data_IF_320796752691
#
_entry.id   IF_320796752691
#
_cell.length_a   1.000
_cell.length_b   1.000
_cell.length_c   1.000
_cell.angle_alpha   90.00
_cell.angle_beta   90.00
_cell.angle_gamma   90.00
#
_symmetry.space_group_name_H-M   'P 1'
#
loop_
_entity.id
_entity.type
_entity.pdbx_description
1 polymer ?
#
# COMPACT_ATOMS: atom_id res chain seq x y z
N UNK A 1 -25.52 29.69 -9.57
CA UNK A 1 -24.70 28.55 -10.22
C UNK A 1 -24.42 27.23 -9.14
N UNK A 2 -25.57 26.38 -8.66
CA UNK A 2 -25.56 24.89 -8.00
C UNK A 2 -24.59 24.05 -8.83
N UNK A 3 -23.16 24.06 -7.76
CA UNK A 3 -22.15 23.14 -8.49
C UNK A 3 -23.07 21.15 -8.19
N UNK A 4 -22.78 20.68 -8.95
CA UNK A 4 -23.43 19.04 -8.88
C UNK A 4 -23.02 18.69 -7.63
N UNK A 5 -24.04 17.96 -6.57
CA UNK A 5 -23.55 17.09 -5.72
C UNK A 5 -23.19 15.84 -6.23
N UNK A 6 -21.53 16.28 -5.49
CA UNK A 6 -21.39 14.56 -5.50
C UNK A 6 -21.55 13.68 -4.47
N UNK A 7 -21.87 12.47 -4.91
CA UNK A 7 -22.73 11.04 -4.21
C UNK A 7 -21.41 10.57 -3.88
N UNK A 8 -21.04 10.04 -2.71
CA UNK A 8 -19.66 9.64 -2.36
C UNK A 8 -20.48 8.17 -1.35
N UNK A 9 -20.11 7.06 -2.40
CA UNK A 9 -20.41 5.24 -1.48
C UNK A 9 -19.58 5.03 -0.49
N UNK A 10 -19.44 4.93 1.28
CA UNK A 10 -18.16 4.47 1.26
C UNK A 10 -18.57 2.64 1.73
N UNK A 11 -17.54 2.21 1.82
CA UNK A 11 -17.44 0.77 2.15
C UNK A 11 -15.94 0.33 2.87
N UNK A 12 -16.17 0.23 4.51
CA UNK A 12 -15.51 -0.35 5.37
C UNK A 12 -15.61 -1.68 5.68
N UNK A 13 -14.30 -2.37 6.02
CA UNK A 13 -13.88 -3.55 6.07
C UNK A 13 -12.76 -3.89 7.06
N UNK A 14 -13.06 -4.41 7.85
CA UNK A 14 -11.68 -4.47 8.35
C UNK A 14 -11.73 -5.13 10.16
N UNK A 15 -10.54 -5.03 10.75
CA UNK A 15 -10.13 -5.96 11.96
C UNK A 15 -11.18 -7.02 12.47
N UNK A 16 -11.31 -7.33 14.06
CA UNK A 16 -12.14 -8.94 14.11
C UNK A 16 -12.42 -7.95 15.96
N UNK A 17 -13.55 -8.78 16.40
CA UNK A 17 -13.14 -8.40 18.25
C UNK A 17 -11.79 -9.18 18.13
N UNK A 18 -11.03 -8.93 18.23
CA UNK A 18 -9.43 -9.09 18.67
C UNK A 18 -9.15 -8.98 20.53
N UNK A 19 -8.67 -10.19 20.92
CA UNK A 19 -8.06 -10.04 22.22
C UNK A 19 -7.82 -8.81 22.59
N UNK A 20 -6.67 -7.75 21.92
CA UNK A 20 -6.06 -6.56 22.50
C UNK A 20 -6.59 -5.84 22.33
N UNK A 21 -7.92 -5.63 21.93
CA UNK A 21 -8.67 -4.29 21.77
C UNK A 21 -8.44 -3.05 20.69
N UNK A 22 -7.43 -3.68 19.20
CA UNK A 22 -7.08 -2.51 18.75
C UNK A 22 -7.80 -2.28 17.82
N UNK A 23 -8.81 -3.38 17.48
CA UNK A 23 -9.80 -3.46 16.01
C UNK A 23 -10.66 -2.04 16.09
N UNK A 24 -11.46 -1.93 17.62
CA UNK A 24 -12.23 -1.45 17.79
C UNK A 24 -12.27 0.38 17.88
N UNK A 25 -11.18 0.62 18.61
CA UNK A 25 -10.61 2.00 18.78
C UNK A 25 -10.20 2.90 17.27
N UNK A 26 -9.54 1.87 16.50
CA UNK A 26 -9.49 2.43 15.09
C UNK A 26 -10.27 2.35 13.90
N UNK A 27 -11.41 0.97 14.35
CA UNK A 27 -12.94 1.88 13.74
C UNK A 27 -13.69 2.50 14.32
N UNK A 28 -13.56 2.85 15.40
CA UNK A 28 -14.20 3.94 15.95
C UNK A 28 -13.97 5.42 15.28
N UNK A 29 -12.60 5.53 15.29
CA UNK A 29 -11.37 6.41 14.88
C UNK A 29 -11.82 6.58 13.64
N UNK A 30 -11.75 5.76 12.46
CA UNK A 30 -12.18 5.92 11.26
C UNK A 30 -13.34 6.58 10.95
N UNK A 31 -14.40 5.93 11.91
CA UNK A 31 -15.92 6.43 11.51
C UNK A 31 -15.85 7.84 11.82
N UNK A 32 -15.18 8.42 12.99
CA UNK A 32 -15.45 9.49 13.32
C UNK A 32 -14.72 10.26 12.44
N UNK A 33 -13.70 10.23 12.03
CA UNK A 33 -13.13 11.28 10.77
C UNK A 33 -14.29 10.91 9.91
N UNK A 34 -14.59 9.86 9.27
CA UNK A 34 -15.27 9.74 8.18
C UNK A 34 -16.55 11.17 8.45
N UNK A 35 -17.27 10.97 9.28
CA UNK A 35 -18.33 11.63 9.58
C UNK A 35 -17.95 13.31 9.58
N UNK A 36 -17.12 13.37 10.30
CA UNK A 36 -16.50 14.68 10.59
C UNK A 36 -16.02 15.33 9.02
N UNK A 37 -15.20 14.74 8.52
CA UNK A 37 -15.08 14.79 6.52
C UNK A 37 -16.54 14.91 6.33
N UNK A 38 -17.39 14.13 6.11
CA UNK A 38 -19.07 14.09 5.47
C UNK A 38 -19.73 15.54 6.26
N UNK A 39 -19.67 16.37 7.78
CA UNK A 39 -20.20 17.22 8.01
C UNK A 39 -19.51 18.64 7.00
N UNK A 40 -18.48 18.48 7.30
CA UNK A 40 -17.18 19.87 6.79
C UNK A 40 -17.61 19.77 5.29
N UNK A 41 -18.00 19.23 4.50
CA UNK A 41 -18.21 19.25 2.96
C UNK A 41 -19.61 18.69 2.35
N UNK A 42 -20.35 19.05 3.68
CA UNK A 42 -22.11 18.34 3.34
C UNK A 42 -22.76 19.45 1.99
N UNK A 43 -22.28 20.79 1.83
CA UNK A 43 -22.69 21.55 0.71
C UNK A 43 -22.12 21.09 -0.51
N UNK A 44 -21.48 19.99 -0.97
CA UNK A 44 -21.04 19.75 -2.19
C UNK A 44 -20.69 17.83 -2.05
N UNK A 45 -20.89 17.58 -0.75
CA UNK A 45 -20.52 15.60 -0.67
C UNK A 45 -21.57 15.12 0.18
N UNK A 46 -22.20 14.52 -0.77
CA UNK A 46 -23.24 13.58 0.35
C UNK A 46 -22.45 12.20 0.53
N UNK A 47 -22.57 11.83 1.64
CA UNK A 47 -21.38 10.12 2.46
C UNK A 47 -22.72 9.38 2.28
N UNK A 48 -22.68 7.94 2.19
CA UNK A 48 -23.24 7.44 1.98
C UNK A 48 -22.91 5.86 2.91
N UNK A 49 -22.86 5.45 3.75
CA UNK A 49 -22.24 4.30 4.48
C UNK A 49 -23.13 3.08 4.02
N UNK A 50 -22.34 2.00 2.77
CA UNK A 50 -23.32 1.28 2.44
C UNK A 50 -23.06 -0.20 2.61
N UNK A 51 -21.67 -0.12 3.33
CA UNK A 51 -20.85 -1.24 3.68
C UNK A 51 -19.68 -1.50 5.06
N UNK A 52 -20.56 -1.44 6.06
CA UNK A 52 -20.03 -1.56 7.52
C UNK A 52 -19.25 -2.80 7.62
N UNK A 53 -18.56 -3.62 7.59
CA UNK A 53 -18.19 -5.00 8.40
C UNK A 53 -17.20 -4.27 9.14
N UNK A 54 -16.84 -4.08 10.46
CA UNK A 54 -15.91 -3.97 11.21
C UNK A 54 -15.86 -4.70 12.46
N UNK A 55 -14.62 -5.02 12.95
CA UNK A 55 -14.47 -5.79 14.82
C UNK A 55 -15.85 -6.47 14.84
N UNK A 56 -16.42 -6.36 15.61
CA UNK A 56 -17.50 -7.32 16.39
C UNK A 56 -18.22 -7.96 15.07
N UNK A 57 -18.50 -6.77 14.22
CA UNK A 57 -19.53 -7.11 13.01
C UNK A 57 -18.44 -8.49 11.63
N UNK A 58 -17.32 -8.10 12.11
CA UNK A 58 -16.61 -8.55 11.09
C UNK A 58 -15.78 -9.82 11.66
N UNK A 59 -16.52 -10.21 12.46
CA UNK A 59 -15.82 -11.67 13.79
C UNK A 59 -16.33 -12.71 13.60
N UNK A 60 -15.74 -14.18 13.07
CA UNK A 60 -16.09 -15.19 12.60
C UNK A 60 -16.47 -15.86 14.36
N UNK A 61 -17.81 -16.68 14.02
CA UNK A 61 -18.57 -16.88 15.30
C UNK A 61 -17.02 -18.42 15.79
N UNK A 62 -16.78 -18.94 15.23
CA UNK A 62 -15.55 -20.31 15.08
C UNK A 62 -14.41 -19.97 15.10
N UNK A 63 -13.88 -19.20 14.25
CA UNK A 63 -12.61 -19.20 14.58
C UNK A 63 -11.59 -18.31 15.55
N UNK A 64 -13.10 -16.99 15.63
CA UNK A 64 -13.03 -15.99 16.56
C UNK A 64 -12.05 -14.92 15.78
N UNK A 65 -11.58 -14.92 14.57
CA UNK A 65 -11.09 -14.39 13.51
C UNK A 65 -11.84 -13.71 12.47
N UNK A 66 -11.14 -12.42 11.75
CA UNK A 66 -11.64 -11.93 10.88
C UNK A 66 -12.32 -12.61 9.93
N UNK A 67 -13.61 -12.27 9.52
CA UNK A 67 -15.05 -12.90 8.76
C UNK A 67 -14.42 -12.55 7.15
N UNK A 68 -13.98 -11.40 6.91
CA UNK A 68 -13.33 -11.13 5.55
C UNK A 68 -12.34 -9.95 5.92
N UNK A 69 -11.35 -10.26 4.81
CA UNK A 69 -9.95 -9.41 4.71
C UNK A 69 -9.66 -8.40 3.87
N UNK A 70 -10.25 -8.45 2.89
CA UNK A 70 -10.05 -7.51 1.97
C UNK A 70 -11.81 -7.24 1.22
N UNK A 71 -11.68 -6.10 0.69
CA UNK A 71 -12.66 -5.82 -0.50
C UNK A 71 -12.25 -5.85 -2.38
N UNK A 72 -12.77 -5.75 -3.53
CA UNK A 72 -12.47 -5.70 -4.45
C UNK A 72 -13.78 -4.83 -4.75
N UNK A 73 -13.04 -3.71 -5.65
CA UNK A 73 -14.06 -3.12 -6.27
C UNK A 73 -13.94 -3.18 -7.91
N UNK A 74 -15.19 -3.71 -8.78
CA UNK A 74 -15.18 -3.51 -10.19
C UNK A 74 -15.29 -1.94 -10.33
N UNK A 75 -14.50 -1.68 -10.69
CA UNK A 75 -14.30 0.30 -11.21
C UNK A 75 -15.58 0.69 -12.20
N UNK A 76 -15.89 -0.71 -13.23
CA UNK A 76 -16.73 -0.15 -14.19
C UNK A 76 -18.03 0.17 -14.08
N UNK A 77 -18.56 -0.62 -13.02
CA UNK A 77 -19.67 -0.57 -12.45
C UNK A 77 -19.81 -0.14 -10.81
N UNK A 78 -19.12 -0.21 -10.09
CA UNK A 78 -19.18 -0.11 -8.57
C UNK A 78 -19.43 -1.33 -8.10
N UNK A 79 -19.60 -2.51 -8.38
CA UNK A 79 -20.08 -3.70 -7.59
C UNK A 79 -18.95 -3.83 -6.59
N UNK A 80 -18.62 -4.26 -5.62
CA UNK A 80 -18.10 -4.60 -4.04
C UNK A 80 -18.27 -5.95 -4.12
N UNK A 81 -16.64 -6.96 -3.98
CA UNK A 81 -17.33 -8.10 -3.52
C UNK A 81 -16.10 -8.41 -2.27
N UNK A 82 -15.99 -9.27 -1.45
CA UNK A 82 -15.49 -9.40 -0.26
C UNK A 82 -14.68 -10.92 -0.60
N UNK A 83 -12.79 -10.02 -0.38
CA UNK A 83 -11.80 -10.98 -0.50
C UNK A 83 -11.26 -11.65 0.42
N UNK A 84 -11.28 -12.51 0.69
CA UNK A 84 -10.16 -13.47 1.92
C UNK A 84 -8.61 -12.94 1.75
N UNK A 85 -8.62 -13.92 0.18
CA UNK A 85 -6.92 -13.54 -0.37
C UNK A 85 -6.66 -13.09 -2.06
N UNK A 86 -5.66 -12.51 -1.90
CA UNK A 86 -5.59 -11.85 -3.01
C UNK A 86 -4.16 -12.64 -3.64
N UNK A 87 -3.83 -13.90 -4.68
CA UNK A 87 -3.47 -13.95 -5.69
C UNK A 87 -2.11 -13.04 -5.64
N UNK A 88 -0.82 -13.58 -5.27
CA UNK A 88 0.43 -13.40 -5.55
C UNK A 88 0.91 -12.44 -7.02
N UNK A 89 0.29 -13.34 -8.07
CA UNK A 89 0.26 -12.82 -9.14
C UNK A 89 -0.29 -11.54 -9.65
N UNK A 90 -1.44 -11.08 -8.89
CA UNK A 90 -2.02 -9.66 -8.81
C UNK A 90 -1.86 -8.82 -7.75
N UNK A 91 -0.55 -9.69 -7.18
CA UNK A 91 -0.17 -8.11 -5.89
C UNK A 91 0.29 -6.83 -6.34
N UNK A 92 0.53 -6.76 -7.80
CA UNK A 92 1.19 -5.87 -8.49
C UNK A 92 2.62 -6.02 -8.66
N UNK A 93 3.15 -4.34 -8.75
CA UNK A 93 4.46 -4.44 -9.25
C UNK A 93 5.01 -4.11 -8.19
N UNK A 94 6.34 -4.62 -7.95
CA UNK A 94 7.37 -4.79 -6.65
C UNK A 94 6.77 -4.82 -5.29
N UNK A 95 6.12 -5.69 -5.13
CA UNK A 95 5.25 -5.80 -3.80
C UNK A 95 6.28 -6.12 -2.57
N UNK A 96 7.55 -6.84 -2.72
CA UNK A 96 8.49 -6.74 -1.62
C UNK A 96 8.83 -5.02 -1.45
N UNK A 97 9.06 -4.53 -2.36
CA UNK A 97 9.64 -3.15 -1.81
C UNK A 97 8.47 -2.27 -1.30
N UNK A 98 7.09 -2.60 -1.78
CA UNK A 98 6.39 -1.94 -1.23
C UNK A 98 6.19 -2.46 0.41
N UNK A 99 6.34 -3.99 0.83
CA UNK A 99 6.50 -4.22 1.97
C UNK A 99 7.45 -4.01 3.11
N UNK A 100 8.56 -3.43 2.13
CA UNK A 100 9.51 -2.71 2.65
C UNK A 100 9.11 -1.19 3.86
N UNK A 101 8.70 -0.48 3.08
CA UNK A 101 7.54 0.79 3.86
C UNK A 101 7.46 0.29 5.19
N UNK A 102 6.92 -0.55 5.46
CA UNK A 102 6.42 -1.27 6.90
C UNK A 102 7.28 -0.99 7.91
N UNK A 103 8.43 -1.38 7.48
CA UNK A 103 9.79 -1.74 8.21
C UNK A 103 11.26 -0.77 8.17
N UNK A 104 10.45 0.10 7.26
CA UNK A 104 11.78 1.34 6.81
C UNK A 104 11.46 2.57 7.70
N UNK A 105 10.17 2.57 8.85
CA UNK A 105 10.08 3.94 9.53
C UNK A 105 11.24 3.73 10.88
N UNK A 106 11.33 3.04 11.55
CA UNK A 106 12.63 2.82 12.80
C UNK A 106 13.92 3.49 12.07
N UNK A 107 14.23 2.76 10.68
CA UNK A 107 15.49 3.55 10.20
C UNK A 107 15.59 4.54 9.78
N UNK A 108 14.51 4.98 9.43
CA UNK A 108 14.71 6.85 8.80
C UNK A 108 14.99 7.73 9.72
N UNK A 109 14.11 7.10 11.12
CA UNK A 109 14.84 8.25 12.23
C UNK A 109 16.17 8.35 12.29
N UNK A 110 16.61 7.23 12.76
CA UNK A 110 18.08 6.92 13.36
C UNK A 110 19.22 7.40 12.37
N UNK A 111 18.76 7.95 11.13
CA UNK A 111 20.37 7.98 10.20
C UNK A 111 20.21 9.67 9.75
N UNK A 112 21.26 10.29 10.00
CA UNK A 112 21.73 12.12 9.66
C UNK A 112 21.89 11.97 8.29
N UNK A 113 22.39 10.99 7.75
CA UNK A 113 22.43 11.07 6.09
C UNK A 113 21.75 11.18 5.26
N UNK A 114 20.11 11.49 5.84
CA UNK A 114 19.04 11.72 4.90
C UNK A 114 18.97 13.44 5.01
N UNK A 115 19.67 13.71 5.65
CA UNK A 115 19.84 15.76 5.93
C UNK A 115 20.27 15.64 4.63
N UNK A 116 20.70 15.70 3.50
CA UNK A 116 21.36 16.49 2.42
C UNK A 116 20.12 16.41 1.39
N UNK A 117 18.87 16.96 1.62
CA UNK A 117 17.86 17.71 0.95
C UNK A 117 16.82 16.69 0.89
N UNK A 118 17.01 15.78 1.13
CA UNK A 118 15.64 14.53 1.33
C UNK A 118 14.77 15.18 2.54
N UNK A 119 13.26 15.20 2.11
CA UNK A 119 12.35 15.21 3.30
C UNK A 119 12.32 13.70 4.10
N UNK A 120 12.66 13.35 5.13
CA UNK A 120 12.42 12.20 5.95
C UNK A 120 11.53 11.41 6.21
N UNK A 121 10.74 12.24 6.02
CA UNK A 121 9.51 12.07 6.06
C UNK A 121 8.51 11.54 4.82
N UNK A 122 9.43 11.39 3.51
CA UNK A 122 8.82 10.53 1.87
C UNK A 122 8.68 9.18 2.65
N UNK A 123 7.94 8.61 3.11
CA UNK A 123 7.14 7.36 3.03
C UNK A 123 6.65 7.24 1.29
N UNK A 124 7.06 5.52 1.23
CA UNK A 124 6.63 5.28 0.40
C UNK A 124 5.41 5.50 -0.19
N UNK A 125 4.90 5.83 -1.65
CA UNK A 125 3.97 6.63 -1.91
C UNK A 125 4.07 5.92 -3.41
N UNK A 126 2.85 5.46 -3.53
CA UNK A 126 2.56 4.91 -5.27
C UNK A 126 1.42 5.45 -5.62
N UNK A 127 1.44 6.46 -7.07
CA UNK A 127 0.33 7.31 -7.06
C UNK A 127 -0.02 6.99 -8.68
N UNK A 128 -1.05 7.26 -8.65
CA UNK A 128 -1.73 6.84 -10.18
C UNK A 128 -0.86 7.83 -11.01
N UNK A 129 -0.40 7.80 -12.35
CA UNK A 129 -0.11 9.04 -13.44
C UNK A 129 -0.36 8.76 -14.32
N UNK A 130 -0.49 9.88 -15.19
CA UNK A 130 -1.00 10.02 -16.50
C UNK A 130 0.38 9.88 -17.44
N UNK A 131 0.77 9.62 -18.19
CA UNK A 131 2.14 9.29 -18.89
C UNK A 131 1.64 9.85 -20.37
N UNK A 132 1.97 10.96 -20.43
CA UNK A 132 1.87 11.61 -21.75
C UNK A 132 3.52 11.71 -22.71
N UNK A 133 3.00 10.45 -23.73
CA UNK A 133 3.68 10.26 -24.71
C UNK A 133 4.34 11.83 -25.43
N UNK A 134 5.16 11.69 -25.37
CA UNK A 134 5.65 12.80 -26.04
C UNK A 134 6.01 12.47 -27.85
N UNK A 135 4.88 12.38 -28.25
CA UNK A 135 4.48 11.09 -29.59
C UNK A 135 5.23 12.89 -30.75
N UNK A 136 6.32 12.67 -30.75
CA UNK A 136 7.29 13.10 -32.07
C UNK A 136 6.22 13.23 -33.68
N UNK A 137 4.79 13.36 -33.35
CA UNK A 137 4.10 12.88 -34.77
C UNK A 137 2.47 13.61 -34.44
N UNK A 138 2.23 14.56 -35.73
CA UNK A 138 1.07 15.56 -35.69
C UNK A 138 -0.22 15.11 -35.81
N UNK A 139 -0.70 13.87 -34.93
CA UNK A 139 -1.56 13.22 -35.12
C UNK A 139 -2.49 14.02 -33.65
N UNK A 140 -3.94 14.33 -33.65
CA UNK A 140 -4.29 15.21 -32.60
C UNK A 140 -5.59 14.36 -31.55
N UNK A 141 -4.92 13.28 -31.14
CA UNK A 141 -5.35 12.57 -30.58
C UNK A 141 -3.74 11.76 -29.13
N UNK A 142 -3.24 12.65 -28.63
CA UNK A 142 -2.78 11.88 -27.15
C UNK A 142 -2.78 11.03 -26.63
N UNK A 143 -2.91 9.77 -27.02
CA UNK A 143 -3.54 8.55 -25.92
C UNK A 143 -2.32 8.46 -25.00
N UNK A 144 -3.34 8.94 -23.66
CA UNK A 144 -2.50 8.94 -22.43
C UNK A 144 -2.60 7.61 -22.21
N UNK A 145 -2.14 6.77 -21.08
CA UNK A 145 -1.47 5.72 -20.89
C UNK A 145 -1.57 5.74 -19.14
N UNK A 146 -2.41 5.62 -18.53
CA UNK A 146 -2.24 5.09 -17.20
C UNK A 146 -1.09 4.22 -16.33
N UNK A 147 -0.34 5.10 -15.85
CA UNK A 147 1.11 4.31 -15.43
C UNK A 147 0.72 4.27 -13.57
N UNK A 148 1.67 3.44 -13.09
CA UNK A 148 1.66 3.98 -11.27
C UNK A 148 3.17 3.91 -10.89
N UNK A 149 3.02 5.61 -10.94
CA UNK A 149 4.51 6.16 -10.53
C UNK A 149 4.64 5.68 -8.64
N UNK A 150 5.75 4.88 -8.60
CA UNK A 150 6.76 4.81 -7.28
C UNK A 150 7.43 5.93 -6.99
N UNK A 151 6.93 6.51 -5.98
CA UNK A 151 7.81 7.87 -5.37
C UNK A 151 9.44 7.17 -4.68
N UNK A 152 10.29 7.74 -5.27
CA UNK A 152 11.24 7.16 -4.25
C UNK A 152 11.50 7.29 -2.47
N UNK A 153 11.34 6.29 -2.21
CA UNK A 153 11.78 6.72 -0.77
C UNK A 153 12.97 5.78 -0.33
N UNK A 154 13.73 6.35 1.23
CA UNK A 154 14.59 5.57 1.50
C UNK A 154 14.00 4.49 2.77
N UNK A 155 15.25 3.22 2.74
CA UNK A 155 15.27 2.14 3.44
C UNK A 155 16.35 1.44 3.85
N UNK A 156 16.41 1.01 5.03
CA UNK A 156 17.58 0.12 5.25
C UNK A 156 16.78 -0.42 6.30
N UNK A 157 18.05 -2.25 6.33
CA UNK A 157 17.56 -2.61 7.36
C UNK A 157 18.04 -2.63 8.29
N UNK A 158 17.41 -2.02 9.65
CA UNK A 158 17.70 -1.38 10.94
C UNK A 158 18.83 -2.69 11.83
N UNK A 159 19.38 -2.87 12.46
CA UNK A 159 20.77 -3.88 13.18
C UNK A 159 19.52 -4.15 14.22
N UNK A 160 18.92 -3.61 14.92
CA UNK A 160 17.47 -4.01 15.62
C UNK A 160 16.74 -4.73 15.19
N UNK A 161 16.64 -5.19 14.09
CA UNK A 161 15.73 -5.88 12.96
C UNK A 161 16.28 -6.92 12.66
N UNK A 162 17.44 -6.98 12.33
CA UNK A 162 18.07 -8.12 12.29
C UNK A 162 18.14 -9.81 12.48
N UNK A 163 17.91 -9.27 13.68
CA UNK A 163 17.70 -10.70 14.80
C UNK A 163 16.10 -11.67 14.02
N UNK A 164 15.47 -10.90 13.50
CA UNK A 164 14.40 -11.56 13.09
C UNK A 164 14.60 -12.62 11.95
N UNK A 165 15.26 -12.32 11.10
CA UNK A 165 16.21 -12.99 10.01
C UNK A 165 16.66 -14.94 11.11
N UNK A 166 17.36 -14.64 11.72
CA UNK A 166 17.75 -15.42 12.64
C UNK A 166 16.88 -16.11 13.06
N UNK A 167 15.64 -15.89 13.39
CA UNK A 167 14.80 -16.39 14.17
C UNK A 167 14.04 -18.06 13.66
N UNK A 168 14.56 -19.86 14.33
CA UNK A 168 14.13 -20.22 13.83
C UNK A 168 12.90 -20.83 13.08
N UNK A 169 11.70 -20.31 13.86
CA UNK A 169 10.67 -20.86 13.59
C UNK A 169 9.67 -20.05 13.21
N UNK A 170 8.65 -20.56 12.37
CA UNK A 170 7.95 -19.27 11.69
C UNK A 170 6.86 -19.11 12.57
N UNK A 171 6.78 -19.82 14.31
CA UNK A 171 5.93 -19.33 15.42
C UNK A 171 6.56 -18.84 16.03
N UNK A 172 8.25 -18.48 16.26
CA UNK A 172 8.09 -17.40 17.12
C UNK A 172 8.05 -16.31 16.41
N UNK A 173 8.47 -16.10 14.62
CA UNK A 173 9.01 -14.78 14.19
C UNK A 173 7.09 -13.97 14.27
N UNK A 174 6.24 -15.23 13.66
CA UNK A 174 4.84 -14.35 13.57
C UNK A 174 4.31 -13.73 14.74
N UNK A 175 5.29 -14.24 15.97
CA UNK A 175 5.02 -13.46 17.67
C UNK A 175 5.51 -12.20 17.51
N UNK A 176 6.68 -11.63 16.97
CA UNK A 176 7.47 -10.51 16.84
C UNK A 176 6.81 -9.39 15.46
N UNK A 177 6.31 -10.10 14.95
CA UNK A 177 5.92 -9.32 13.68
C UNK A 177 4.19 -8.89 13.28
N UNK A 178 3.27 -9.89 13.68
CA UNK A 178 1.81 -10.10 13.22
C UNK A 178 1.49 -9.44 14.93
N UNK A 179 0.39 -8.28 14.26
CA UNK A 179 -0.12 -7.75 15.97
C UNK A 179 -1.55 -9.09 16.33
N UNK A 180 -2.02 -9.86 15.45
CA UNK A 180 -2.92 -11.05 15.70
C UNK A 180 -2.28 -12.06 14.89
N UNK A 181 -1.24 -12.96 15.70
CA UNK A 181 -0.40 -14.15 15.54
C UNK A 181 -1.56 -15.38 15.03
N UNK A 182 -2.67 -15.59 15.99
CA UNK A 182 -3.24 -16.55 15.82
C UNK A 182 -4.58 -16.49 14.70
N UNK A 183 -4.45 -15.59 14.10
CA UNK A 183 -5.56 -15.06 13.07
C UNK A 183 -4.65 -14.70 11.67
N UNK A 184 -3.07 -14.83 11.34
CA UNK A 184 -3.23 -14.98 10.13
C UNK A 184 -3.28 -16.31 9.45
N UNK A 185 -3.75 -16.39 8.63
CA UNK A 185 -4.72 -17.95 7.77
C UNK A 185 -3.72 -18.16 6.96
N UNK A 186 -2.13 -17.97 6.99
CA UNK A 186 -1.29 -18.87 6.13
C UNK A 186 0.11 -18.29 7.33
N UNK A 187 0.50 -19.28 8.55
CA UNK A 187 1.52 -18.75 8.93
C UNK A 187 2.75 -18.54 8.34
N UNK A 188 2.92 -19.41 7.57
CA UNK A 188 3.93 -20.05 6.73
C UNK A 188 4.56 -18.78 5.87
N UNK A 189 3.15 -18.66 4.43
CA UNK A 189 3.55 -17.61 3.64
C UNK A 189 3.72 -16.13 4.32
N UNK A 190 3.01 -15.53 5.47
CA UNK A 190 3.37 -14.59 6.41
C UNK A 190 4.72 -14.36 6.43
N UNK A 191 5.42 -15.30 7.02
CA UNK A 191 6.53 -15.56 7.51
C UNK A 191 7.83 -15.73 6.50
N UNK A 192 7.21 -15.83 5.89
CA UNK A 192 7.99 -15.84 4.16
C UNK A 192 8.13 -14.58 3.55
N UNK A 193 6.92 -13.81 3.46
CA UNK A 193 6.74 -12.70 3.02
C UNK A 193 7.74 -11.78 4.12
N UNK A 194 7.77 -11.67 5.17
CA UNK A 194 8.46 -10.98 6.08
C UNK A 194 9.71 -11.10 6.30
N UNK A 195 10.17 -12.23 5.65
CA UNK A 195 11.96 -12.70 5.62
C UNK A 195 12.31 -12.37 4.50
N UNK A 196 11.93 -12.58 3.49
CA UNK A 196 11.58 -12.07 1.55
C UNK A 196 11.96 -10.47 1.92
N UNK A 197 10.98 -9.86 2.64
CA UNK A 197 10.72 -8.36 2.62
C UNK A 197 12.26 -7.79 3.42
N UNK A 198 12.51 -8.41 4.48
CA UNK A 198 13.68 -7.90 5.64
C UNK A 198 15.36 -8.38 4.84
N UNK A 199 15.23 -9.40 4.00
CA UNK A 199 16.68 -9.85 3.21
C UNK A 199 16.35 -8.79 2.42
N UNK A 200 16.02 -8.84 1.47
CA UNK A 200 15.67 -7.37 0.15
C UNK A 200 16.21 -6.45 0.52
N UNK A 201 15.70 -5.72 2.05
CA UNK A 201 16.37 -4.71 2.66
C UNK A 201 17.64 -4.46 3.26
N UNK A 202 17.79 -5.72 3.15
CA UNK A 202 19.78 -5.86 3.37
C UNK A 202 20.20 -6.16 2.36
N UNK A 203 19.98 -6.61 0.99
CA UNK A 203 20.48 -6.54 0.04
C UNK A 203 20.30 -5.94 -0.88
N UNK A 204 19.75 -4.88 -1.39
CA UNK A 204 19.49 -4.27 -2.13
C UNK A 204 19.08 -2.80 -1.75
N UNK A 205 19.99 -1.41 -1.81
CA UNK A 205 20.09 -0.17 -1.83
C UNK A 205 18.95 0.70 -2.29
N UNK A 206 18.26 1.44 -1.57
CA UNK A 206 17.38 2.26 -2.15
C UNK A 206 17.75 3.44 -3.59
N UNK A 207 19.47 3.27 -3.74
CA UNK A 207 20.16 4.24 -4.58
C UNK A 207 20.28 3.25 -5.49
N UNK A 208 20.13 1.84 -5.64
CA UNK A 208 20.23 1.02 -7.25
C UNK A 208 19.23 1.26 -7.78
N UNK A 209 17.93 1.66 -6.86
CA UNK A 209 16.72 1.56 -7.42
C UNK A 209 16.39 2.48 -7.69
N UNK A 210 16.63 4.07 -7.09
CA UNK A 210 16.15 5.19 -7.62
C UNK A 210 16.96 5.96 -8.01
N UNK A 211 17.96 5.46 -7.85
CA UNK A 211 19.34 6.61 -9.01
C UNK A 211 19.84 7.06 -7.63
N UNK A 212 21.01 8.25 -7.50
CA UNK A 212 21.56 8.89 -6.81
C UNK A 212 20.41 10.08 -6.49
N UNK A 213 20.96 10.34 -4.82
CA UNK A 213 19.95 10.90 -4.00
C UNK A 213 18.52 10.98 -4.15
N UNK A 214 18.17 9.30 -4.70
CA UNK A 214 17.13 8.66 -4.70
C UNK A 214 15.71 9.65 -5.76
N UNK A 215 16.47 10.31 -7.44
CA UNK A 215 16.20 11.56 -7.90
C UNK A 215 14.99 10.50 -8.78
N UNK A 216 15.25 9.43 -9.03
CA UNK A 216 14.45 8.87 -10.09
C UNK A 216 13.41 7.89 -9.83
N UNK A 217 11.90 8.28 -10.02
CA UNK A 217 10.61 7.51 -9.46
C UNK A 217 10.88 6.42 -10.42
N UNK A 218 10.10 4.81 -10.38
CA UNK A 218 9.89 3.77 -10.87
C UNK A 218 8.57 3.93 -11.70
N UNK A 219 8.03 4.41 -12.70
CA UNK A 219 7.08 3.75 -13.35
C UNK A 219 7.16 2.69 -14.27
N UNK A 220 5.19 2.08 -13.64
CA UNK A 220 5.29 0.63 -14.16
C UNK A 220 3.97 0.80 -15.10
N UNK A 221 3.60 -0.03 -15.90
CA UNK A 221 2.69 -0.04 -17.06
C UNK A 221 2.00 -1.60 -16.96
N UNK A 222 0.48 -1.39 -16.69
CA UNK A 222 -0.06 -2.62 -17.14
C UNK A 222 -0.10 -3.43 -19.00
N UNK A 223 0.76 -4.66 -18.39
CA UNK A 223 0.74 -4.51 -20.02
C UNK A 223 -0.61 -5.31 -20.25
N UNK A 224 -0.93 -5.09 -21.86
CA UNK A 224 -2.00 -4.88 -22.21
C UNK A 224 -2.38 -6.20 -22.27
N UNK A 225 -4.40 -6.78 -21.70
CA UNK A 225 -4.92 -7.90 -21.99
C UNK A 225 -4.38 -8.86 -20.69
N UNK A 226 -3.52 -8.28 -19.85
CA UNK A 226 -2.76 -9.09 -18.59
C UNK A 226 -3.10 -8.29 -17.14
N UNK A 227 -2.77 -9.13 -16.36
CA UNK A 227 -2.31 -8.81 -14.74
C UNK A 227 -0.70 -8.65 -14.62
N UNK A 228 0.16 -8.44 -15.86
CA UNK A 228 1.04 -8.30 -15.21
C UNK A 228 1.58 -6.81 -15.57
N UNK A 229 2.53 -6.31 -14.56
CA UNK A 229 3.14 -4.97 -14.89
C UNK A 229 4.51 -4.90 -15.61
N UNK A 230 4.79 -3.96 -16.53
CA UNK A 230 6.40 -3.70 -16.98
C UNK A 230 7.10 -2.05 -16.81
N UNK A 231 8.26 -2.48 -16.33
CA UNK A 231 9.21 -1.38 -15.63
C UNK A 231 9.13 -0.56 -17.34
N UNK A 232 8.50 1.39 -16.53
CA UNK A 232 8.52 1.70 -18.13
C UNK A 232 9.90 2.76 -18.05
N UNK A 233 10.93 2.40 -18.42
CA UNK A 233 12.18 2.91 -18.27
C UNK A 233 12.06 4.39 -18.54
N UNK A 234 11.72 5.43 -17.85
CA UNK A 234 12.29 6.90 -18.76
C UNK A 234 13.02 6.87 -19.02
N UNK A 235 13.42 6.81 -20.25
CA UNK A 235 14.73 7.69 -21.00
C UNK A 235 14.86 8.49 -20.43
N UNK A 236 16.22 8.61 -19.55
CA UNK A 236 16.52 9.98 -18.75
C UNK A 236 16.85 10.94 -19.73
N UNK A 237 16.00 12.06 -19.09
CA UNK A 237 16.14 13.42 -19.98
C UNK A 237 17.89 13.90 -19.47
N UNK A 238 18.34 13.18 -20.31
CA UNK A 238 20.13 13.15 -20.67
C UNK A 238 20.10 15.20 -20.47
N UNK A 239 19.67 15.84 -19.35
CA UNK A 239 19.86 17.27 -19.62
C UNK A 239 21.12 17.73 -18.65
N UNK A 240 22.16 17.52 -19.25
CA UNK A 240 23.33 18.24 -19.59
C UNK A 240 23.55 19.28 -17.95
N UNK A 241 24.40 18.12 -17.28
CA UNK A 241 25.87 18.83 -16.60
C UNK A 241 26.77 17.97 -16.16
#
# INVERSE_FOLDING_TARGET
NNLPMVHMELHVVGGFDDPKQKSRPLSAWLLNLLAALADRHRNAITFSLVNCLISSSNTECSSKGPLVRGLAINTHNGTVLRVRKVAELLMGPQHTMRQARLWAAPSARKNPIARHGQDPTQVLAVTHDEMNHASTQRSSETATTSVLKFIPFWYCLDSDLDWLLDVESDEQLIQHTSTSPYHEENVTEFCRGVRRTLMWMGMTRPVEIFGPRLSQPLYFQRVANSNRWRLVVRESAVADK
#
